data_IF_482250709810
#
_entry.id   IF_482250709810
#
_cell.length_a   1.000
_cell.length_b   1.000
_cell.length_c   1.000
_cell.angle_alpha   90.00
_cell.angle_beta   90.00
_cell.angle_gamma   90.00
#
_symmetry.space_group_name_H-M   'P 1'
#
loop_
_entity.id
_entity.type
_entity.pdbx_description
1 polymer ?
#
# COMPACT_ATOMS: atom_id res chain seq x y z
N UNK A 1 17.00 -13.38 -1.02
CA UNK A 1 15.51 -14.10 -1.44
C UNK A 1 16.03 -15.13 -2.73
N UNK A 2 15.31 -15.64 -2.84
CA UNK A 2 14.98 -16.90 -3.64
C UNK A 2 14.60 -16.46 -4.97
N UNK A 3 15.63 -16.97 -6.26
CA UNK A 3 14.51 -16.41 -7.78
C UNK A 3 12.83 -16.98 -7.65
N UNK A 4 12.78 -18.17 -7.07
CA UNK A 4 11.43 -19.10 -6.99
C UNK A 4 10.50 -18.31 -6.00
N UNK A 5 10.84 -17.33 -5.14
CA UNK A 5 10.02 -16.15 -4.54
C UNK A 5 9.69 -15.42 -5.14
N UNK A 6 10.70 -14.76 -5.98
CA UNK A 6 9.86 -13.62 -6.89
C UNK A 6 8.78 -14.10 -8.36
N UNK A 7 9.55 -15.45 -8.76
CA UNK A 7 8.38 -16.30 -10.01
C UNK A 7 7.35 -16.30 -9.41
N UNK A 8 6.94 -17.04 -7.92
CA UNK A 8 5.55 -17.02 -7.36
C UNK A 8 4.81 -15.86 -6.98
N UNK A 9 5.70 -14.57 -6.65
CA UNK A 9 5.03 -13.08 -6.08
C UNK A 9 4.44 -12.56 -8.02
N UNK A 10 5.39 -12.96 -9.17
CA UNK A 10 5.33 -12.14 -10.03
C UNK A 10 4.37 -13.04 -10.69
N UNK A 11 3.63 -13.72 -10.81
CA UNK A 11 2.69 -14.53 -11.19
C UNK A 11 1.45 -14.35 -11.11
N UNK A 12 1.29 -12.98 -9.51
CA UNK A 12 0.34 -12.22 -9.25
C UNK A 12 -0.17 -10.98 -9.73
N UNK A 13 0.81 -10.90 -10.62
CA UNK A 13 0.64 -9.35 -10.82
C UNK A 13 -0.67 -8.50 -11.32
N UNK A 14 -1.30 -8.89 -11.51
CA UNK A 14 -2.74 -8.04 -11.91
C UNK A 14 -3.28 -8.07 -11.00
N UNK A 15 -3.26 -8.88 -9.80
CA UNK A 15 -3.89 -8.79 -8.59
C UNK A 15 -2.89 -7.81 -7.47
N UNK A 16 -1.68 -7.61 -7.44
CA UNK A 16 -0.92 -6.60 -7.17
C UNK A 16 -1.29 -5.25 -7.62
N UNK A 17 -1.17 -4.92 -8.85
CA UNK A 17 -1.85 -3.85 -9.45
C UNK A 17 -3.28 -3.27 -8.83
N UNK A 18 -4.28 -4.15 -8.66
CA UNK A 18 -5.06 -3.51 -8.08
C UNK A 18 -5.34 -3.48 -6.79
N UNK A 19 -4.80 -4.15 -6.02
CA UNK A 19 -4.46 -4.07 -4.61
C UNK A 19 -3.35 -2.60 -4.59
N UNK A 20 -2.60 -2.10 -5.40
CA UNK A 20 -2.09 -0.96 -5.22
C UNK A 20 -3.17 -0.05 -5.57
N UNK A 21 -3.67 0.05 -6.29
CA UNK A 21 -5.01 0.95 -6.93
C UNK A 21 -5.27 1.21 -5.64
N UNK A 22 -6.03 0.26 -4.91
CA UNK A 22 -7.17 -0.08 -3.62
C UNK A 22 -6.39 0.86 -3.00
N UNK A 23 -5.33 0.56 -2.63
CA UNK A 23 -4.34 1.14 -1.12
C UNK A 23 -4.16 2.12 -1.53
N UNK A 24 -4.03 3.02 -2.63
CA UNK A 24 -4.16 4.80 -2.89
C UNK A 24 -4.99 5.32 -2.96
N UNK A 25 -6.23 4.84 -3.09
CA UNK A 25 -7.45 5.11 -2.92
C UNK A 25 -7.97 5.18 -1.12
N UNK A 26 -7.61 4.14 -0.93
CA UNK A 26 -8.02 4.25 0.27
C UNK A 26 -6.95 5.11 1.43
N UNK A 27 -5.85 5.11 1.06
CA UNK A 27 -4.71 6.30 1.28
C UNK A 27 -5.62 7.80 1.85
N UNK A 28 -5.87 8.04 0.14
CA UNK A 28 -6.36 9.84 -0.24
C UNK A 28 -7.71 9.86 0.67
N UNK A 29 -8.69 8.70 1.10
CA UNK A 29 -10.01 9.08 2.06
C UNK A 29 -9.07 8.74 3.66
N UNK A 30 -8.52 8.76 3.77
CA UNK A 30 -7.88 8.86 5.29
C UNK A 30 -7.66 9.90 5.44
N UNK A 31 -6.43 10.50 4.48
CA UNK A 31 -5.77 12.03 4.64
C UNK A 31 -6.64 13.11 4.79
N UNK A 32 -8.27 12.54 3.50
CA UNK A 32 -8.80 13.30 3.68
C UNK A 32 -9.83 13.79 4.97
N UNK A 33 -10.15 12.51 5.39
CA UNK A 33 -11.01 12.46 6.98
C UNK A 33 -9.92 12.62 8.19
N UNK A 34 -8.57 12.93 8.32
CA UNK A 34 -8.15 13.65 8.92
C UNK A 34 -7.65 15.06 8.59
N UNK A 35 -8.06 15.36 7.31
CA UNK A 35 -7.52 16.74 7.27
C UNK A 35 -9.20 17.27 7.91
N UNK A 36 -10.43 16.74 7.83
CA UNK A 36 -12.13 16.94 8.67
C UNK A 36 -11.94 16.18 10.04
N UNK A 37 -11.16 15.58 10.24
CA UNK A 37 -11.51 15.37 12.18
C UNK A 37 -10.98 16.42 12.85
N UNK A 38 -11.63 16.93 14.31
CA UNK A 38 -11.35 17.25 15.03
C UNK A 38 -9.62 16.66 15.99
N UNK A 39 -8.81 16.89 16.50
CA UNK A 39 -7.84 16.13 16.72
C UNK A 39 -7.44 16.09 18.23
N UNK A 40 -8.79 16.05 19.09
CA UNK A 40 -9.40 15.74 19.86
C UNK A 40 -10.11 14.44 20.24
N UNK A 41 -10.48 13.99 19.41
CA UNK A 41 -11.26 12.50 19.11
C UNK A 41 -10.00 11.30 19.05
N UNK A 42 -10.30 10.35 19.96
CA UNK A 42 -9.83 9.19 19.77
C UNK A 42 -9.59 8.56 17.94
N UNK A 43 -10.70 8.58 17.53
CA UNK A 43 -10.62 8.37 16.01
C UNK A 43 -9.42 9.23 15.47
N UNK A 44 -9.12 10.48 15.69
CA UNK A 44 -7.87 10.95 15.09
C UNK A 44 -6.60 10.24 14.98
N UNK A 45 -6.41 9.60 16.34
CA UNK A 45 -4.99 8.66 16.73
C UNK A 45 -5.14 7.39 15.91
N UNK A 46 -5.96 6.71 15.67
CA UNK A 46 -6.32 5.72 15.06
C UNK A 46 -6.06 6.23 13.07
N UNK A 47 -6.41 7.51 12.66
CA UNK A 47 -6.84 7.53 11.29
C UNK A 47 -5.41 7.77 11.07
N UNK A 48 -4.13 8.46 12.16
CA UNK A 48 -2.88 8.57 11.87
C UNK A 48 -2.36 7.30 11.87
N UNK A 49 -2.26 6.38 12.47
CA UNK A 49 -2.18 5.45 12.74
C UNK A 49 -2.02 4.39 11.70
N UNK A 50 -3.49 4.53 11.10
CA UNK A 50 -3.69 3.72 9.70
C UNK A 50 -3.19 4.51 8.44
N UNK A 51 -2.82 5.62 8.24
CA UNK A 51 -2.13 6.63 7.47
C UNK A 51 -0.85 6.14 7.27
N UNK A 52 -0.11 6.13 8.62
CA UNK A 52 0.90 5.37 8.83
C UNK A 52 1.19 4.00 8.77
N UNK A 53 0.71 3.34 8.57
CA UNK A 53 0.72 1.90 8.39
C UNK A 53 0.28 1.70 6.06
N UNK A 54 -0.40 2.47 6.16
CA UNK A 54 -0.66 1.82 4.47
C UNK A 54 0.37 2.85 3.52
N UNK A 55 1.05 3.97 3.90
CA UNK A 55 2.21 4.34 3.65
C UNK A 55 3.50 3.48 3.29
N UNK A 56 3.92 2.35 4.03
CA UNK A 56 4.98 1.40 3.79
C UNK A 56 4.32 0.23 2.99
N UNK A 57 3.02 -0.52 3.25
CA UNK A 57 2.03 -0.81 2.57
C UNK A 57 2.23 -1.06 0.95
N UNK A 58 1.56 0.59 0.54
CA UNK A 58 1.78 0.86 -0.74
C UNK A 58 3.27 0.76 -1.15
N UNK A 59 4.32 1.26 -0.56
CA UNK A 59 5.90 0.83 -0.57
C UNK A 59 6.32 -0.36 -1.58
N UNK A 60 5.50 -1.29 -0.39
CA UNK A 60 5.81 -2.21 -0.91
C UNK A 60 5.54 -3.32 -1.86
N UNK A 61 3.70 -2.86 -2.42
CA UNK A 61 3.57 -3.29 -3.68
C UNK A 61 4.06 -2.67 -4.65
N UNK A 62 4.08 -1.01 -4.42
CA UNK A 62 4.84 -0.34 -5.46
C UNK A 62 6.35 -1.02 -5.95
N UNK A 63 7.39 -1.52 -4.63
CA UNK A 63 8.52 -2.16 -5.00
C UNK A 63 8.17 -3.63 -5.80
N UNK A 64 7.13 -4.13 -5.50
CA UNK A 64 6.90 -5.72 -6.03
C UNK A 64 6.48 -5.38 -7.09
N UNK A 65 5.52 -4.28 -7.81
CA UNK A 65 5.00 -4.40 -9.09
C UNK A 65 6.15 -4.10 -9.95
N UNK A 66 7.32 -3.05 -9.20
CA UNK A 66 8.21 -2.34 -9.89
C UNK A 66 9.52 -3.74 -10.55
N UNK A 67 9.50 -4.77 -9.39
CA UNK A 67 10.60 -5.22 -9.47
C UNK A 67 9.87 -6.70 -10.86
N UNK A 68 8.84 -7.07 -10.39
CA UNK A 68 8.29 -7.81 -11.88
C UNK A 68 8.08 -7.75 -13.09
N UNK A 69 8.10 -5.80 -13.19
CA UNK A 69 8.06 -5.96 -14.65
C UNK A 69 9.40 -5.66 -15.02
N UNK A 70 10.30 -5.46 -14.43
CA UNK A 70 11.99 -5.02 -14.60
C UNK A 70 12.60 -6.48 -14.74
N UNK A 71 11.60 -7.46 -14.38
CA UNK A 71 12.45 -9.35 -15.34
C UNK A 71 13.38 -9.61 -14.48
N UNK A 72 14.32 -8.38 -13.46
CA UNK A 72 15.07 -8.86 -12.61
C UNK A 72 15.19 -9.43 -11.64
N UNK A 73 14.58 -11.38 -11.92
CA UNK A 73 14.71 -12.55 -11.23
C UNK A 73 16.28 -12.95 -10.32
#
# INVERSE_FOLDING_TARGET
>A
MSERFWEIMCAGMPVWGILFGLSVVFLVFSVLTLYLASPEAGSFHILVINVALILPFIGVLGYTIRKCRSGDF
#
